data_IF_720945925622
#
_entry.id   IF_720945925622
#
_cell.length_a   1.000
_cell.length_b   1.000
_cell.length_c   1.000
_cell.angle_alpha   90.00
_cell.angle_beta   90.00
_cell.angle_gamma   90.00
#
_symmetry.space_group_name_H-M   'P 1'
#
loop_
_entity.id
_entity.type
_entity.pdbx_description
1 polymer ?
#
# COMPACT_ATOMS: atom_id res chain seq x y z
N UNK A 1 -13.35 12.02 8.58
CA UNK A 1 -12.72 12.03 6.97
C UNK A 1 -14.17 11.68 6.28
N UNK A 2 -14.79 11.96 5.60
CA UNK A 2 -15.61 11.70 4.21
C UNK A 2 -15.08 10.83 3.26
N UNK A 3 -15.52 9.76 2.73
CA UNK A 3 -15.20 9.10 2.04
C UNK A 3 -16.00 8.93 0.35
N UNK A 4 -16.57 9.55 0.41
CA UNK A 4 -17.52 10.22 -0.50
C UNK A 4 -16.59 10.87 -1.89
N UNK A 5 -16.75 10.59 -2.97
CA UNK A 5 -16.02 11.23 -3.86
C UNK A 5 -14.27 11.57 -3.97
N UNK A 6 -13.64 10.40 -2.77
CA UNK A 6 -11.99 10.45 -3.06
C UNK A 6 -11.43 10.00 -3.90
N UNK A 7 -10.59 10.12 -4.00
CA UNK A 7 -9.31 9.34 -5.26
C UNK A 7 -8.37 8.45 -3.79
N UNK A 8 -8.66 7.06 -4.34
CA UNK A 8 -7.77 6.31 -3.07
C UNK A 8 -6.41 5.61 -4.27
N UNK A 9 -5.85 4.99 -3.47
CA UNK A 9 -4.56 4.35 -3.62
C UNK A 9 -5.13 3.21 -2.77
N UNK A 10 -4.81 1.88 -2.95
CA UNK A 10 -4.61 0.55 -1.82
C UNK A 10 -3.35 -0.63 -2.15
N UNK A 11 -2.50 -0.34 -1.52
CA UNK A 11 -1.87 -1.49 -1.74
C UNK A 11 -1.51 -2.64 -1.24
N UNK A 12 -0.97 -4.08 -1.12
CA UNK A 12 -1.18 -4.98 -1.02
C UNK A 12 -2.54 -5.48 -1.09
N UNK A 13 -3.54 -5.28 -2.42
CA UNK A 13 -4.63 -4.93 -3.14
C UNK A 13 -5.22 -6.31 -3.94
N UNK A 14 -4.48 -7.71 -3.13
CA UNK A 14 -4.98 -8.52 -4.24
C UNK A 14 -5.73 -9.78 -2.94
N UNK A 15 -5.39 -9.44 -1.84
CA UNK A 15 -6.05 -10.54 -0.78
C UNK A 15 -6.42 -9.81 0.29
N UNK A 16 -6.55 -10.42 1.59
CA UNK A 16 -6.81 -9.69 2.58
C UNK A 16 -7.30 -8.64 3.15
N UNK A 17 -6.47 -7.97 3.88
CA UNK A 17 -6.91 -6.30 4.14
C UNK A 17 -6.77 -5.72 3.53
N UNK A 18 -6.05 -5.30 2.20
CA UNK A 18 -6.22 -5.04 1.43
C UNK A 18 -7.55 -4.45 0.12
N UNK A 19 -7.72 -5.67 0.09
CA UNK A 19 -8.50 -6.37 -1.19
C UNK A 19 -10.12 -6.06 -0.18
N UNK A 20 -10.23 -6.36 0.86
CA UNK A 20 -11.49 -5.51 2.27
C UNK A 20 -11.73 -3.99 2.29
N UNK A 21 -10.13 -3.47 2.11
CA UNK A 21 -10.19 -1.85 2.05
C UNK A 21 -11.16 -1.29 0.96
N UNK A 22 -10.40 -2.23 -0.40
CA UNK A 22 -11.16 -1.70 -2.01
C UNK A 22 -12.16 -2.00 -2.18
N UNK A 23 -12.99 -2.80 -1.60
CA UNK A 23 -14.56 -3.23 -1.29
C UNK A 23 -15.24 -2.25 -0.59
N UNK A 24 -14.76 -1.87 0.63
CA UNK A 24 -15.41 -0.82 1.60
C UNK A 24 -15.01 0.65 1.12
N UNK A 25 -14.13 0.80 0.29
CA UNK A 25 -14.17 2.11 -0.35
C UNK A 25 -14.76 2.42 -1.91
N UNK A 26 -15.25 1.19 -2.28
CA UNK A 26 -16.54 0.91 -3.27
C UNK A 26 -17.85 1.24 -2.88
N UNK A 27 -18.21 0.97 -1.54
CA UNK A 27 -19.20 0.55 -0.53
C UNK A 27 -19.40 1.86 -0.43
N UNK A 28 -18.73 2.99 0.67
CA UNK A 28 -18.62 4.27 0.62
C UNK A 28 -18.35 5.09 -0.58
N UNK A 29 -18.56 4.92 -1.96
CA UNK A 29 -18.69 5.28 -2.75
C UNK A 29 -17.81 6.78 -2.77
N UNK A 30 -16.12 6.36 -2.92
CA UNK A 30 -15.70 6.64 -3.11
C UNK A 30 -15.36 7.10 -5.07
N UNK A 31 -14.56 8.02 -5.22
CA UNK A 31 -14.57 8.41 -6.60
C UNK A 31 -14.48 7.54 -7.51
N UNK A 32 -12.71 7.22 -6.99
CA UNK A 32 -12.02 6.16 -8.18
C UNK A 32 -10.88 5.14 -7.05
N UNK A 33 -10.52 4.19 -7.40
CA UNK A 33 -9.32 3.64 -6.65
C UNK A 33 -8.55 2.65 -7.99
N UNK A 34 -7.37 3.00 -7.03
CA UNK A 34 -6.24 2.05 -7.78
C UNK A 34 -5.71 0.98 -6.64
N UNK A 35 -6.01 0.11 -7.46
CA UNK A 35 -5.41 -1.24 -6.03
C UNK A 35 -4.15 -1.50 -6.85
N UNK A 36 -3.17 -1.64 -5.92
CA UNK A 36 -1.84 -2.28 -6.45
C UNK A 36 -1.19 -3.24 -5.30
N UNK A 37 -0.81 -4.14 -5.93
CA UNK A 37 -0.06 -5.24 -5.38
C UNK A 37 1.68 -6.17 -6.27
N UNK A 38 2.40 -6.73 -5.30
CA UNK A 38 2.84 -7.30 -6.29
C UNK A 38 2.39 -8.76 -6.76
N UNK A 39 1.20 -9.29 -6.79
CA UNK A 39 0.79 -10.61 -6.88
C UNK A 39 -0.22 -9.87 -8.57
N UNK A 40 0.13 -10.22 -9.96
CA UNK A 40 -0.84 -10.07 -10.58
C UNK A 40 -2.42 -9.78 -10.60
N UNK A 41 -3.13 -10.98 -9.88
CA UNK A 41 -4.41 -11.10 -9.52
C UNK A 41 -4.43 -9.84 -9.15
N UNK A 42 -4.20 -8.61 -8.38
CA UNK A 42 -4.43 -7.52 -8.19
C UNK A 42 -5.43 -6.78 -9.48
N UNK A 43 -4.73 -7.10 -10.51
CA UNK A 43 -5.62 -6.57 -11.95
C UNK A 43 -7.06 -7.03 -11.97
N UNK A 44 -7.35 -8.46 -11.93
CA UNK A 44 -8.33 -8.94 -12.26
C UNK A 44 -9.44 -8.71 -10.79
N UNK A 45 -8.58 -8.17 -9.40
CA UNK A 45 -9.79 -7.79 -8.68
C UNK A 45 -10.18 -6.63 -8.51
N UNK A 46 -9.31 -5.77 -9.16
CA UNK A 46 -9.72 -4.37 -9.92
C UNK A 46 -10.70 -3.72 -10.44
N UNK A 47 -10.56 -4.93 -11.79
CA UNK A 47 -11.80 -5.14 -12.76
C UNK A 47 -13.47 -6.04 -12.18
N UNK A 48 -12.76 -6.57 -11.56
CA UNK A 48 -14.51 -7.05 -10.53
C UNK A 48 -14.91 -5.93 -9.87
N UNK A 49 -14.12 -4.74 -9.55
CA UNK A 49 -14.20 -4.45 -8.61
C UNK A 49 -14.63 -2.60 -9.49
N UNK A 50 -14.24 -2.87 -10.77
CA UNK A 50 -14.52 -2.00 -11.74
C UNK A 50 -13.50 -0.41 -11.15
N UNK A 51 -12.27 -0.55 -11.32
CA UNK A 51 -11.41 0.14 -10.46
C UNK A 51 -10.43 -0.34 -11.63
N UNK A 52 -9.15 0.20 -11.44
CA UNK A 52 -8.16 0.01 -12.13
C UNK A 52 -6.49 -0.57 -11.20
N UNK A 53 -6.38 -1.60 -11.89
CA UNK A 53 -4.87 -2.42 -11.29
C UNK A 53 -3.44 -1.82 -11.70
N UNK A 54 -2.93 -2.36 -10.54
CA UNK A 54 -1.30 -1.80 -10.82
C UNK A 54 -0.33 -3.42 -10.01
N UNK A 55 0.74 -3.74 -10.83
CA UNK A 55 1.22 -4.52 -10.30
C UNK A 55 3.03 -3.79 -9.92
N UNK A 56 3.75 -3.96 -8.68
CA UNK A 56 4.57 -3.40 -8.15
C UNK A 56 5.27 -4.59 -7.22
N UNK A 57 6.52 -4.34 -6.66
CA UNK A 57 6.90 -4.32 -5.69
C UNK A 57 6.90 -2.84 -4.83
N UNK A 58 6.46 -2.82 -3.81
CA UNK A 58 6.42 -1.68 -2.80
C UNK A 58 7.79 -1.51 -2.15
N UNK A 59 8.84 -2.35 -2.11
CA UNK A 59 9.86 -1.89 -1.54
C UNK A 59 10.67 -1.36 -2.28
N UNK A 60 10.72 -0.86 -3.61
CA UNK A 60 11.18 -0.44 -4.82
C UNK A 60 10.60 0.69 -4.72
N UNK A 61 11.43 1.81 -4.71
CA UNK A 61 10.98 3.31 -4.62
C UNK A 61 10.93 4.01 -6.41
N UNK A 62 11.51 3.45 -6.91
CA UNK A 62 10.82 3.91 -8.61
C UNK A 62 9.33 3.28 -8.84
N UNK A 63 8.91 2.23 -8.51
CA UNK A 63 7.85 1.56 -9.01
C UNK A 63 7.03 1.61 -8.10
N UNK A 64 6.74 2.16 -6.53
CA UNK A 64 6.28 3.29 -5.91
C UNK A 64 5.62 4.77 -6.69
N UNK A 65 6.68 5.33 -7.08
CA UNK A 65 6.57 6.51 -7.66
C UNK A 65 6.17 6.09 -9.14
N UNK A 66 6.48 5.26 -9.95
CA UNK A 66 5.53 4.45 -11.45
C UNK A 66 4.17 4.89 -10.56
N UNK A 67 3.91 4.01 -9.71
CA UNK A 67 2.15 3.62 -9.34
C UNK A 67 1.01 5.09 -8.96
N UNK A 68 2.56 5.86 -8.22
CA UNK A 68 1.66 7.68 -8.27
C UNK A 68 1.20 8.06 -9.33
N UNK A 69 2.36 7.86 -10.37
CA UNK A 69 2.28 8.56 -11.30
C UNK A 69 1.06 8.16 -12.34
N UNK A 70 0.91 7.03 -12.46
CA UNK A 70 -0.35 6.12 -12.89
C UNK A 70 -1.48 6.33 -12.38
N UNK A 71 -1.71 6.36 -11.04
CA UNK A 71 -2.81 7.13 -10.05
C UNK A 71 -2.92 8.15 -10.55
N UNK A 72 -2.23 9.33 -10.55
CA UNK A 72 -2.59 11.02 -11.17
C UNK A 72 -2.87 10.69 -12.58
N UNK A 73 -2.54 10.22 -13.38
CA UNK A 73 -3.14 10.21 -14.40
C UNK A 73 -4.26 9.35 -14.92
N UNK A 74 -4.92 8.45 -13.89
CA UNK A 74 -5.92 8.06 -13.97
C UNK A 74 -7.14 8.80 -13.45
N UNK A 75 -7.23 8.84 -12.15
CA UNK A 75 -7.83 9.79 -11.62
C UNK A 75 -7.80 11.30 -11.58
N UNK A 76 -6.68 12.35 -11.86
CA UNK A 76 -6.07 13.46 -11.95
C UNK A 76 -5.93 13.90 -9.86
N UNK A 77 -4.91 13.14 -9.37
CA UNK A 77 -5.00 13.14 -7.84
C UNK A 77 -4.84 12.00 -7.38
N UNK A 78 -4.75 12.13 -5.78
CA UNK A 78 -4.75 11.33 -4.97
C UNK A 78 -5.05 12.29 -3.86
N UNK A 79 -6.79 11.52 -3.26
CA UNK A 79 -6.55 12.04 -1.60
C UNK A 79 -6.60 11.41 -0.74
N UNK A 80 -6.21 9.61 -0.81
CA UNK A 80 -6.20 8.92 0.14
C UNK A 80 -4.96 8.31 -0.46
N UNK A 81 -3.93 7.32 0.09
CA UNK A 81 -2.88 6.85 0.01
C UNK A 81 -2.86 5.35 1.03
N UNK A 82 -3.72 4.33 0.80
CA UNK A 82 -3.19 3.36 1.95
C UNK A 82 -2.16 2.53 1.81
N UNK A 83 -1.23 2.68 2.60
CA UNK A 83 -0.15 1.76 2.47
C UNK A 83 0.19 0.88 3.47
N UNK A 84 -0.89 -0.55 2.80
CA UNK A 84 -1.01 -1.80 3.45
C UNK A 84 -0.43 -2.79 3.35
N UNK A 85 0.42 -2.53 2.22
CA UNK A 85 1.19 -3.76 1.75
C UNK A 85 1.90 -4.61 2.91
N UNK A 86 2.28 -5.35 3.05
CA UNK A 86 3.12 -6.02 4.04
C UNK A 86 3.69 -7.60 4.01
N UNK A 87 4.49 -7.67 4.46
CA UNK A 87 4.84 -9.39 4.45
C UNK A 87 4.98 -9.93 5.65
N UNK A 88 4.79 -11.15 6.10
CA UNK A 88 5.39 -11.88 7.47
C UNK A 88 6.98 -12.41 6.67
N UNK A 89 7.69 -12.16 8.17
CA UNK A 89 9.12 -12.52 7.15
C UNK A 89 9.37 -14.21 7.86
N UNK A 90 10.66 -14.55 7.12
CA UNK A 90 10.84 -15.41 7.69
C UNK A 90 10.87 -16.16 9.37
N UNK A 91 10.53 -17.21 10.22
CA UNK A 91 10.59 -17.58 11.28
C UNK A 91 11.90 -17.77 11.69
N UNK A 92 12.37 -17.52 12.73
CA UNK A 92 13.84 -17.59 12.96
C UNK A 92 14.54 -16.14 13.72
N UNK A 93 15.44 -16.06 14.58
CA UNK A 93 16.52 -14.83 14.92
C UNK A 93 18.00 -15.49 14.36
N UNK A 94 18.82 -16.18 14.33
CA UNK A 94 20.23 -16.38 14.12
C UNK A 94 20.58 -17.00 12.42
N UNK A 95 18.93 -17.37 12.05
CA UNK A 95 19.29 -18.53 11.08
C UNK A 95 18.53 -17.28 9.76
N UNK A 96 17.98 -16.85 10.06
CA UNK A 96 17.24 -15.22 9.07
C UNK A 96 18.45 -14.84 8.26
N UNK A 97 18.14 -14.70 6.93
CA UNK A 97 19.23 -14.57 5.98
C UNK A 97 19.24 -12.70 5.98
N UNK A 98 20.77 -12.05 5.72
CA UNK A 98 20.43 -10.46 5.79
C UNK A 98 19.63 -10.27 4.14
N UNK A 99 19.61 -10.64 3.53
CA UNK A 99 18.16 -10.39 2.37
C UNK A 99 16.83 -10.83 2.61
N UNK A 100 16.76 -11.91 3.73
CA UNK A 100 14.90 -11.71 4.09
C UNK A 100 14.54 -10.07 4.91
N UNK A 101 15.92 -10.39 6.28
CA UNK A 101 16.01 -8.78 6.90
C UNK A 101 15.39 -7.87 5.58
N UNK A 102 16.27 -7.52 4.66
CA UNK A 102 16.45 -6.67 4.03
C UNK A 102 14.96 -6.30 3.33
N UNK A 103 14.53 -7.47 2.80
CA UNK A 103 13.39 -7.70 2.30
C UNK A 103 12.04 -7.07 2.94
N UNK A 104 12.17 -7.28 4.32
CA UNK A 104 10.75 -6.89 5.34
C UNK A 104 11.25 -5.97 5.33
N UNK A 105 11.96 -4.80 5.92
CA UNK A 105 12.48 -3.96 6.24
C UNK A 105 12.28 -2.72 4.74
N UNK A 106 12.74 -3.38 3.41
CA UNK A 106 11.99 -2.61 2.31
C UNK A 106 10.31 -2.60 2.34
N UNK A 107 9.76 -4.11 2.28
CA UNK A 107 8.63 -3.81 2.19
C UNK A 107 7.29 -3.14 3.15
N UNK A 108 8.07 -3.86 4.53
CA UNK A 108 6.94 -3.07 5.64
C UNK A 108 7.30 -1.94 6.38
N UNK A 109 8.67 -0.80 6.07
CA UNK A 109 9.19 0.44 6.43
C UNK A 109 9.05 1.15 5.22
N UNK A 110 10.16 0.66 4.41
CA UNK A 110 10.71 1.80 3.50
C UNK A 110 9.44 1.83 2.01
N UNK A 111 8.95 1.30 1.73
CA UNK A 111 7.08 1.21 1.13
C UNK A 111 6.47 2.56 1.39
N UNK A 112 6.36 3.19 2.87
CA UNK A 112 5.52 3.88 3.78
C UNK A 112 6.64 5.14 3.53
N UNK A 113 8.13 5.41 3.62
CA UNK A 113 8.94 6.69 3.06
C UNK A 113 8.76 7.03 2.54
N UNK A 114 8.88 5.45 1.04
CA UNK A 114 8.24 6.45 -0.45
C UNK A 114 7.29 6.69 -0.71
N UNK A 115 6.34 5.90 -0.29
CA UNK A 115 4.92 6.92 -0.33
C UNK A 115 4.98 8.21 0.06
N UNK A 116 5.07 8.37 1.12
CA UNK A 116 5.33 9.73 1.95
C UNK A 116 6.19 10.64 0.86
N UNK A 117 7.48 10.38 0.93
CA UNK A 117 8.60 11.40 0.12
C UNK A 117 7.84 11.71 -1.14
N UNK A 118 7.10 10.86 -1.94
CA UNK A 118 6.51 11.52 -3.23
C UNK A 118 4.83 11.96 -3.28
N UNK A 119 4.29 11.63 -1.82
CA UNK A 119 2.93 12.26 -2.08
C UNK A 119 3.11 13.18 -1.43
N UNK A 120 3.64 13.64 -0.40
CA UNK A 120 3.72 14.69 0.48
C UNK A 120 3.61 16.18 0.03
N UNK A 121 4.67 16.33 -0.90
CA UNK A 121 4.72 17.57 -2.06
C UNK A 121 3.22 17.98 -2.15
N UNK A 122 2.89 16.92 -3.38
CA UNK A 122 1.31 17.13 -3.98
C UNK A 122 0.25 17.21 -3.12
N UNK A 123 -0.13 17.04 -2.04
CA UNK A 123 -0.80 17.03 -1.20
C UNK A 123 -0.69 18.13 0.00
N UNK A 124 0.50 18.72 0.00
CA UNK A 124 0.48 20.07 0.04
C UNK A 124 0.10 21.17 -0.89
N UNK A 125 0.11 20.88 -2.04
CA UNK A 125 0.24 21.81 -3.16
C UNK A 125 -1.80 22.32 -3.44
N UNK A 126 -2.17 20.70 -3.18
CA UNK A 126 -3.76 19.89 -3.06
C UNK A 126 -4.39 20.82 -2.11
N UNK A 127 -3.35 20.99 -0.80
CA UNK A 127 -4.17 21.61 0.28
C UNK A 127 -4.96 20.55 1.29
N UNK A 128 -4.77 18.85 0.87
CA UNK A 128 -5.42 17.84 1.14
C UNK A 128 -4.86 17.07 0.76
N UNK A 129 -4.78 15.66 1.90
CA UNK A 129 -4.38 14.24 1.85
C UNK A 129 -4.48 13.48 3.23
N UNK A 130 -4.59 12.15 2.64
CA UNK A 130 -4.19 11.29 4.00
C UNK A 130 -3.05 10.38 3.55
N UNK A 131 -2.10 10.35 4.04
CA UNK A 131 -1.52 8.73 4.11
C UNK A 131 -2.07 7.74 5.31
N UNK A 132 -2.45 6.17 5.35
CA UNK A 132 -3.02 5.70 5.94
C UNK A 132 -1.50 4.38 5.97
N UNK A 133 -1.24 4.46 6.80
CA UNK A 133 -0.35 3.16 7.05
C UNK A 133 -0.95 1.84 7.87
N UNK A 134 -0.66 0.90 7.21
CA UNK A 134 -1.23 -0.61 8.37
C UNK A 134 0.25 -1.19 9.31
N UNK A 135 -0.22 -1.05 10.08
CA UNK A 135 0.71 -1.33 10.80
C UNK A 135 0.58 -2.79 11.63
N UNK A 136 1.31 -3.45 12.84
CA UNK A 136 1.29 -4.63 13.38
C UNK A 136 0.97 -4.52 15.12
N UNK A 137 0.32 -5.03 15.65
CA UNK A 137 1.28 -5.31 17.04
C UNK A 137 1.93 -5.57 17.59
N UNK A 138 2.41 -6.64 16.50
CA UNK A 138 3.67 -7.05 16.74
C UNK A 138 4.99 -6.07 16.90
N UNK A 139 4.84 -4.69 16.43
CA UNK A 139 5.41 -4.13 16.84
C UNK A 139 5.47 -3.33 18.12
N UNK A 140 4.79 -3.55 18.97
CA UNK A 140 4.61 -2.92 20.43
C UNK A 140 4.51 -4.50 21.13
N UNK A 141 4.74 -5.71 20.79
CA UNK A 141 4.62 -7.01 21.58
C UNK A 141 5.91 -8.08 20.76
N UNK A 142 6.00 -8.37 21.68
CA UNK A 142 7.02 -9.44 21.76
C UNK A 142 6.86 -10.79 21.02
N UNK A 143 6.70 -11.31 19.45
CA UNK A 143 6.66 -12.91 19.40
C UNK A 143 8.10 -13.20 19.15
N UNK A 144 8.42 -14.62 19.59
CA UNK A 144 9.07 -15.68 20.07
C UNK A 144 9.06 -15.79 18.33
N UNK A 145 10.55 -15.74 17.69
CA UNK A 145 11.22 -16.41 16.37
C UNK A 145 10.78 -15.59 15.58
N UNK A 146 9.93 -13.93 15.38
CA UNK A 146 9.73 -12.76 14.01
C UNK A 146 10.24 -12.25 14.54
N UNK A 147 11.52 -12.34 14.51
CA UNK A 147 12.49 -11.22 14.83
C UNK A 147 12.84 -10.06 13.84
N UNK A 148 12.71 -10.76 12.50
CA UNK A 148 12.21 -9.90 11.02
C UNK A 148 11.35 -8.46 10.95
N UNK A 149 9.96 -9.18 11.85
CA UNK A 149 8.76 -9.11 11.68
C UNK A 149 8.29 -7.48 13.01
#
# INVERSE_FOLDING_TARGET
MDIVDKRVVVTGAASGIGKALAVEFKNEKAKDVVLADLNEEVVKVAEELGFSGFVLNVGKEDEVKDLISFANEKMGGIDIFCSNAGIGGEIGLLDVSTEAWQTIWDVNFMAHAHAAKHLIPQMLDQGSGYLVNTASAAGLLTQIGAAPY
#
